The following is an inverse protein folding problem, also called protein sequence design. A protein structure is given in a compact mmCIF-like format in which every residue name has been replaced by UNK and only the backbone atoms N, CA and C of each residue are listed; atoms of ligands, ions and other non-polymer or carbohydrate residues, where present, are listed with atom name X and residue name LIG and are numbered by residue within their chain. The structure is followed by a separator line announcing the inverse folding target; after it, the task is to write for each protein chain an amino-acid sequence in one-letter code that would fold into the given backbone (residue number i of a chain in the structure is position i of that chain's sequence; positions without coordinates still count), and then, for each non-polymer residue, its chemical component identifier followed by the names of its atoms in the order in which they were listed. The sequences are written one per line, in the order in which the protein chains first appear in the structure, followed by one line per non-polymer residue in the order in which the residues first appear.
data_IF_711086135491
#
_entry.id   IF_711086135491
#
_cell.length_a   1.000
_cell.length_b   1.000
_cell.length_c   1.000
_cell.angle_alpha   90.00
_cell.angle_beta   90.00
_cell.angle_gamma   90.00
#
_symmetry.space_group_name_H-M   'P 1'
#
loop_
_entity.id
_entity.type
_entity.pdbx_description
1 polymer ?
#
# COMPACT_ATOMS: atom_id res chain seq x y z
N UNK A 1 4.26 3.14 -12.70
CA UNK A 1 2.92 3.14 -13.37
C UNK A 1 2.29 1.85 -13.37
N UNK A 2 0.71 1.72 -12.33
CA UNK A 2 0.24 0.58 -11.95
C UNK A 2 -1.12 0.42 -13.62
N UNK A 3 -1.20 -0.61 -13.80
CA UNK A 3 -2.56 -1.00 -14.82
C UNK A 3 -3.83 -0.84 -13.72
N UNK A 4 -5.16 -0.65 -13.91
CA UNK A 4 -6.11 -1.19 -13.25
C UNK A 4 -6.88 -2.08 -14.12
N UNK A 5 -6.50 -2.87 -14.79
CA UNK A 5 -6.92 -4.11 -14.98
C UNK A 5 -5.88 -4.90 -14.40
N UNK A 6 -6.92 -6.21 -13.66
CA UNK A 6 -6.77 -7.13 -12.56
C UNK A 6 -6.09 -7.88 -13.64
N UNK A 7 -6.09 -8.42 -14.84
CA UNK A 7 -5.29 -9.35 -16.06
C UNK A 7 -3.97 -9.28 -15.93
N UNK A 8 -3.79 -7.55 -15.62
CA UNK A 8 -1.83 -7.24 -15.54
C UNK A 8 -1.45 -7.95 -13.94
N UNK A 9 -1.81 -7.75 -13.28
CA UNK A 9 -1.59 -9.06 -11.81
C UNK A 9 -1.47 -10.77 -11.66
N UNK A 10 -1.89 -10.96 -12.63
CA UNK A 10 -1.68 -12.88 -12.79
C UNK A 10 -0.32 -12.89 -13.24
N UNK A 11 0.54 -12.05 -13.42
CA UNK A 11 2.11 -12.96 -13.90
C UNK A 11 2.30 -14.31 -13.04
N UNK A 12 2.60 -14.92 -13.03
CA UNK A 12 2.99 -16.15 -11.91
C UNK A 12 4.71 -15.61 -11.86
N UNK A 13 4.64 -16.10 -10.69
CA UNK A 13 6.11 -15.73 -10.47
C UNK A 13 6.15 -14.90 -8.61
N UNK A 14 7.31 -14.83 -8.17
CA UNK A 14 7.36 -14.19 -6.52
C UNK A 14 7.46 -12.39 -6.79
N UNK A 15 7.64 -12.09 -8.04
CA UNK A 15 7.70 -10.35 -8.06
C UNK A 15 6.08 -9.89 -9.22
N UNK A 16 5.55 -11.36 -9.45
CA UNK A 16 4.37 -11.03 -10.38
C UNK A 16 4.29 -9.50 -11.47
N UNK A 17 3.89 -8.83 -11.73
CA UNK A 17 4.22 -7.84 -13.02
C UNK A 17 4.88 -6.68 -12.32
N UNK A 18 5.61 -6.74 -11.18
CA UNK A 18 5.69 -5.51 -10.35
C UNK A 18 7.45 -5.32 -10.68
N UNK A 19 7.76 -4.30 -10.86
CA UNK A 19 9.03 -3.97 -10.93
C UNK A 19 9.27 -2.43 -10.14
N UNK A 20 10.59 -2.72 -9.57
CA UNK A 20 10.92 -1.88 -8.69
C UNK A 20 12.42 -0.68 -8.84
N UNK A 21 11.90 0.70 -9.33
CA UNK A 21 13.47 0.87 -9.87
C UNK A 21 14.05 2.15 -8.63
N UNK A 22 15.43 1.71 -8.25
CA UNK A 22 15.65 3.13 -7.41
C UNK A 22 16.90 4.28 -8.27
N UNK A 23 16.38 5.27 -7.86
CA UNK A 23 17.73 6.38 -8.45
C UNK A 23 17.56 6.84 -6.90
N UNK A 24 18.84 7.04 -6.33
CA UNK A 24 19.90 7.49 -5.40
C UNK A 24 20.73 8.74 -5.99
N UNK A 25 20.33 9.74 -5.73
CA UNK A 25 20.95 11.29 -6.04
C UNK A 25 21.96 11.23 -4.12
N UNK A 26 22.52 11.78 -4.33
CA UNK A 26 23.86 12.58 -3.25
C UNK A 26 22.89 13.52 -2.69
N UNK A 27 22.88 13.56 -1.43
CA UNK A 27 22.34 14.73 -0.45
C UNK A 27 23.07 15.92 -0.98
N UNK A 28 23.60 16.63 -1.77
CA UNK A 28 24.54 17.81 -2.28
C UNK A 28 24.01 17.39 -4.06
N UNK A 29 22.91 17.73 -4.81
CA UNK A 29 22.67 17.42 -6.48
C UNK A 29 22.60 18.38 -7.34
N UNK A 30 22.19 18.62 -8.04
CA UNK A 30 21.62 20.03 -9.20
C UNK A 30 20.07 19.49 -9.68
N UNK A 31 19.74 18.50 -8.77
CA UNK A 31 18.63 18.32 -8.83
C UNK A 31 16.97 19.04 -7.62
N UNK A 32 18.04 19.25 -6.55
CA UNK A 32 16.94 20.00 -5.27
C UNK A 32 17.99 20.16 -4.34
N UNK A 33 17.86 21.55 -3.12
CA UNK A 33 18.41 22.15 -2.58
C UNK A 33 19.38 20.63 -1.66
N UNK A 34 20.25 21.15 -0.96
CA UNK A 34 20.94 20.07 0.41
C UNK A 34 19.61 19.82 1.42
N UNK A 35 19.25 21.08 2.32
CA UNK A 35 18.60 21.64 3.07
C UNK A 35 16.71 21.27 2.61
N UNK A 36 15.94 20.33 3.39
CA UNK A 36 14.60 19.93 3.38
C UNK A 36 13.69 21.30 3.02
N UNK A 37 12.86 21.28 2.11
CA UNK A 37 12.19 22.31 2.62
C UNK A 37 11.33 22.28 3.50
N UNK A 38 10.94 23.70 3.82
CA UNK A 38 9.90 23.93 5.21
C UNK A 38 8.34 22.81 5.01
N UNK A 39 8.28 22.07 6.35
CA UNK A 39 7.15 21.40 6.45
C UNK A 39 5.56 22.25 5.90
N UNK A 40 6.02 23.57 6.29
CA UNK A 40 4.41 24.60 6.08
C UNK A 40 4.81 25.76 4.63
N UNK A 41 4.45 24.98 3.52
CA UNK A 41 4.82 25.47 2.31
C UNK A 41 4.34 27.53 2.31
N UNK A 42 4.80 28.30 1.55
CA UNK A 42 4.66 29.36 1.53
C UNK A 42 3.21 29.85 1.25
N UNK A 43 2.83 30.68 1.65
CA UNK A 43 0.95 30.97 1.55
C UNK A 43 0.97 31.31 -0.11
N UNK A 44 1.64 31.23 -1.05
CA UNK A 44 1.79 31.65 -2.23
C UNK A 44 2.24 30.43 -3.42
N UNK A 45 1.95 29.36 -2.88
CA UNK A 45 2.80 28.50 -3.77
C UNK A 45 1.40 27.30 -4.22
N UNK A 46 0.74 28.15 -5.10
CA UNK A 46 -0.28 27.22 -5.95
C UNK A 46 0.37 26.57 -6.83
N UNK A 47 0.83 25.66 -6.52
CA UNK A 47 1.70 24.90 -7.39
C UNK A 47 1.14 23.93 -8.02
N UNK A 48 0.44 24.98 -9.32
CA UNK A 48 0.00 24.50 -11.20
C UNK A 48 1.52 23.78 -10.99
N UNK A 49 0.66 22.67 -11.70
CA UNK A 49 1.89 21.43 -12.38
C UNK A 49 1.62 22.26 -13.70
N UNK A 50 3.19 22.41 -14.06
CA UNK A 50 3.54 23.07 -15.37
C UNK A 50 3.51 22.32 -16.28
N UNK A 51 2.58 22.17 -17.62
CA UNK A 51 2.56 21.67 -18.72
C UNK A 51 3.69 21.71 -19.61
N UNK A 52 5.04 22.28 -18.66
CA UNK A 52 6.15 22.39 -19.60
C UNK A 52 7.24 22.46 -18.61
N UNK A 53 8.25 21.56 -18.31
CA UNK A 53 9.27 21.42 -17.51
C UNK A 53 10.28 22.89 -17.82
N UNK A 54 11.14 23.14 -17.25
CA UNK A 54 11.98 24.49 -17.05
C UNK A 54 12.77 23.96 -18.44
N UNK A 55 13.04 22.97 -18.74
CA UNK A 55 13.63 22.34 -19.73
C UNK A 55 13.23 22.14 -21.32
N UNK A 56 11.58 23.24 -21.22
CA UNK A 56 10.74 22.84 -22.18
C UNK A 56 10.29 22.44 -23.03
N UNK A 57 10.52 20.89 -22.38
CA UNK A 57 9.51 19.96 -22.90
C UNK A 57 7.95 19.88 -22.68
N UNK A 58 7.16 20.05 -22.94
CA UNK A 58 5.65 19.63 -23.06
C UNK A 58 5.34 18.12 -22.17
N UNK A 59 4.58 18.28 -21.29
CA UNK A 59 3.89 17.56 -20.75
C UNK A 59 2.62 16.68 -21.23
N UNK A 60 2.39 15.97 -20.97
CA UNK A 60 0.41 15.28 -21.61
C UNK A 60 -0.10 16.12 -20.65
N UNK A 61 -1.33 16.34 -21.13
CA UNK A 61 -2.00 16.94 -20.65
C UNK A 61 -3.09 16.35 -19.35
N UNK A 62 -3.03 14.59 -19.96
CA UNK A 62 -3.91 13.27 -19.27
C UNK A 62 -3.02 12.92 -18.19
N UNK A 63 -1.70 12.66 -18.22
CA UNK A 63 -1.14 11.69 -17.67
C UNK A 63 0.49 12.14 -17.33
N UNK A 64 1.01 13.39 -17.61
CA UNK A 64 1.84 14.23 -16.85
C UNK A 64 3.50 13.63 -17.16
N UNK A 65 3.18 12.51 -18.58
CA UNK A 65 4.31 11.77 -19.05
C UNK A 65 4.94 12.88 -20.52
N UNK A 66 5.94 12.50 -20.99
CA UNK A 66 6.57 13.52 -22.10
C UNK A 66 5.48 13.17 -23.49
N UNK A 67 5.11 14.77 -23.84
CA UNK A 67 3.87 14.91 -24.38
C UNK A 67 4.63 15.31 -26.03
N UNK A 68 5.24 14.82 -26.75
CA UNK A 68 6.10 15.12 -28.06
C UNK A 68 5.38 15.43 -28.95
N UNK A 69 3.45 15.24 -29.28
CA UNK A 69 2.92 15.29 -30.14
C UNK A 69 1.65 16.49 -29.45
N UNK A 70 1.43 17.52 -29.74
CA UNK A 70 0.58 18.73 -29.97
C UNK A 70 -0.87 18.66 -30.82
N UNK A 71 -1.59 18.64 -29.67
CA UNK A 71 -2.86 19.51 -30.64
C UNK A 71 -2.72 20.12 -31.87
N UNK A 72 -3.36 19.36 -33.07
CA UNK A 72 -3.10 20.47 -34.63
C UNK A 72 -3.81 21.39 -34.78
N UNK A 73 -4.96 21.50 -34.02
CA UNK A 73 -5.44 22.49 -34.39
C UNK A 73 -5.33 24.29 -32.75
N UNK A 74 -5.28 23.75 -31.89
CA UNK A 74 -4.89 25.08 -30.85
C UNK A 74 -3.15 24.89 -30.52
N UNK A 75 -2.67 23.80 -31.08
CA UNK A 75 -0.81 23.52 -30.60
C UNK A 75 -0.61 24.02 -29.64
N UNK A 76 -1.30 23.87 -28.67
CA UNK A 76 -0.87 24.39 -27.14
C UNK A 76 -0.90 23.06 -25.91
N UNK A 77 -2.35 22.25 -26.21
CA UNK A 77 -2.48 21.05 -25.83
C UNK A 77 -1.14 20.23 -26.17
N UNK A 78 -0.44 19.15 -25.37
CA UNK A 78 0.74 18.41 -25.49
C UNK A 78 -0.02 16.69 -25.14
N UNK A 79 0.43 15.81 -25.93
CA UNK A 79 -0.12 14.49 -25.56
C UNK A 79 0.91 13.38 -26.05
N UNK A 80 1.32 12.26 -25.05
CA UNK A 80 2.13 11.23 -25.09
C UNK A 80 1.81 10.34 -26.48
N UNK A 81 0.64 9.97 -26.64
CA UNK A 81 -0.23 9.43 -27.46
C UNK A 81 -1.46 9.79 -28.07
N UNK A 82 -2.18 9.20 -29.02
CA UNK A 82 -3.53 9.45 -29.65
C UNK A 82 -4.32 9.33 -28.72
N UNK A 83 -4.39 8.27 -27.99
CA UNK A 83 -5.11 7.51 -27.12
C UNK A 83 -5.65 9.07 -25.80
N UNK A 84 -4.98 9.04 -25.32
CA UNK A 84 -4.61 10.78 -24.22
C UNK A 84 -5.33 11.71 -24.93
N UNK A 85 -5.25 11.79 -26.51
CA UNK A 85 -5.59 13.14 -27.29
C UNK A 85 -7.25 13.05 -27.23
N UNK A 86 -7.63 11.74 -27.57
CA UNK A 86 -9.08 11.49 -27.49
C UNK A 86 -9.41 11.15 -26.79
N UNK A 87 -8.90 10.79 -25.91
CA UNK A 87 -9.65 11.18 -24.07
C UNK A 87 -9.97 12.24 -23.41
N UNK A 88 -9.31 13.51 -23.43
CA UNK A 88 -9.00 14.56 -23.26
C UNK A 88 -9.87 15.24 -23.96
N UNK A 89 -9.99 15.16 -25.23
CA UNK A 89 -10.66 15.67 -26.48
C UNK A 89 -12.48 15.39 -26.54
N UNK A 90 -12.79 14.09 -25.34
CA UNK A 90 -14.42 14.06 -25.15
C UNK A 90 -14.59 14.79 -23.70
N UNK A 91 -13.54 14.58 -22.66
CA UNK A 91 -13.95 14.86 -21.60
C UNK A 91 -13.58 16.72 -21.44
N UNK A 92 -12.99 17.34 -22.13
CA UNK A 92 -13.56 18.66 -22.16
C UNK A 92 -12.36 19.18 -23.19
N UNK A 93 -11.44 19.27 -23.85
CA UNK A 93 -10.55 20.06 -24.59
C UNK A 93 -11.57 20.18 -26.04
N UNK A 94 -12.40 19.21 -26.42
CA UNK A 94 -12.98 19.86 -27.64
C UNK A 94 -14.00 21.22 -27.73
N UNK A 95 -14.31 21.45 -26.65
CA UNK A 95 -15.18 22.91 -26.00
C UNK A 95 -13.75 24.00 -25.99
N UNK A 96 -12.77 23.99 -25.30
CA UNK A 96 -11.90 24.60 -24.99
C UNK A 96 -10.75 25.35 -25.94
N UNK A 97 -10.45 24.23 -26.73
CA UNK A 97 -9.57 24.14 -27.60
C UNK A 97 -9.61 25.38 -29.05
N UNK A 98 -8.95 26.28 -28.81
CA UNK A 98 -8.96 27.24 -29.50
C UNK A 98 -9.36 28.49 -29.27
N UNK A 99 -9.91 28.88 -27.67
CA UNK A 99 -10.85 29.47 -27.08
C UNK A 99 -10.01 30.43 -26.66
N UNK A 100 -8.08 30.58 -26.66
CA UNK A 100 -7.56 31.15 -25.86
C UNK A 100 -6.74 32.32 -26.90
N UNK A 101 -7.00 33.55 -27.25
CA UNK A 101 -6.49 34.41 -27.53
C UNK A 101 -5.74 35.96 -26.79
N UNK A 102 -5.93 35.47 -25.29
CA UNK A 102 -5.33 36.70 -24.43
C UNK A 102 -5.05 35.65 -23.20
N UNK A 103 -4.00 35.42 -22.95
CA UNK A 103 -3.16 35.66 -21.54
C UNK A 103 -3.52 35.34 -19.96
N UNK A 104 -4.96 34.40 -20.33
CA UNK A 104 -5.25 33.41 -18.65
C UNK A 104 -4.43 32.52 -18.17
N UNK A 105 -3.30 32.34 -17.55
CA UNK A 105 -2.70 31.19 -17.01
C UNK A 105 -3.80 29.98 -16.41
N UNK A 106 -5.22 30.52 -16.05
CA UNK A 106 -5.98 29.83 -15.41
C UNK A 106 -6.69 29.02 -16.35
N UNK A 107 -6.18 29.23 -17.52
CA UNK A 107 -7.24 27.71 -18.32
C UNK A 107 -6.28 26.35 -18.45
N UNK A 108 -5.73 26.52 -18.78
CA UNK A 108 -4.13 25.40 -18.45
C UNK A 108 -4.76 24.46 -17.24
N UNK A 109 -5.31 24.72 -16.09
CA UNK A 109 -5.62 24.34 -15.24
C UNK A 109 -5.71 22.51 -15.34
N UNK A 110 -5.04 21.74 -14.81
CA UNK A 110 -5.44 20.68 -15.00
C UNK A 110 -6.49 20.28 -14.40
N UNK A 111 -7.36 19.32 -14.91
CA UNK A 111 -8.95 19.22 -14.17
C UNK A 111 -8.89 18.52 -12.65
N UNK A 112 -9.45 19.77 -11.82
CA UNK A 112 -9.23 18.94 -10.82
C UNK A 112 -9.21 17.29 -10.38
N UNK A 113 -9.96 17.11 -11.16
CA UNK A 113 -10.46 15.76 -11.18
C UNK A 113 -10.24 15.11 -12.41
N UNK A 114 -8.84 13.75 -12.71
CA UNK A 114 -8.25 13.28 -13.48
C UNK A 114 -8.85 11.69 -13.52
N UNK A 115 -9.82 11.48 -13.49
CA UNK A 115 -10.05 10.11 -13.51
C UNK A 115 -9.36 9.15 -14.22
N UNK A 116 -8.38 9.22 -14.82
CA UNK A 116 -7.36 8.97 -15.54
C UNK A 116 -6.32 9.00 -14.53
N UNK A 117 -5.73 9.61 -14.22
CA UNK A 117 -4.96 8.97 -12.67
C UNK A 117 -5.37 8.31 -11.68
N UNK A 118 -4.92 7.71 -10.75
CA UNK A 118 -5.13 7.84 -9.21
C UNK A 118 -5.74 8.85 -8.43
N UNK A 119 -6.13 8.43 -7.36
CA UNK A 119 -6.41 9.66 -6.57
C UNK A 119 -4.86 10.32 -5.70
N UNK A 120 -4.59 11.40 -5.83
CA UNK A 120 -3.31 11.58 -4.95
C UNK A 120 -3.58 11.55 -3.76
N UNK A 121 -2.61 11.05 -2.64
CA UNK A 121 -3.06 11.02 -0.87
C UNK A 121 -1.00 11.72 -0.67
N UNK A 122 -1.04 12.56 0.60
CA UNK A 122 0.26 12.88 0.84
C UNK A 122 0.36 11.67 2.10
N UNK A 123 1.52 11.36 2.04
CA UNK A 123 2.41 10.42 3.28
C UNK A 123 2.52 11.06 4.60
N UNK A 124 2.04 10.88 5.07
CA UNK A 124 2.28 11.20 6.75
C UNK A 124 3.43 10.51 7.17
N UNK A 125 4.84 10.78 7.83
CA UNK A 125 6.14 9.69 8.01
C UNK A 125 5.90 10.02 9.86
N UNK A 126 5.44 8.78 10.85
CA UNK A 126 5.67 8.98 12.03
C UNK A 126 6.16 7.66 12.12
N UNK A 127 7.09 7.86 13.38
CA UNK A 127 7.65 6.23 13.95
C UNK A 127 6.85 5.53 14.18
N UNK A 128 7.15 3.69 14.33
CA UNK A 128 6.77 3.21 14.73
C UNK A 128 6.74 2.95 16.29
N UNK A 129 5.87 3.23 17.26
CA UNK A 129 5.94 3.15 18.37
C UNK A 129 6.07 1.78 18.79
N UNK A 130 6.79 1.16 19.59
CA UNK A 130 6.96 -0.14 20.21
C UNK A 130 6.32 0.27 21.66
N UNK A 131 5.15 -1.50 21.30
CA UNK A 131 4.23 -1.59 22.09
C UNK A 131 5.23 -1.94 23.59
N UNK A 132 4.84 -0.92 24.62
CA UNK A 132 5.93 -0.97 25.57
C UNK A 132 4.92 -2.46 26.41
N UNK A 133 5.58 -3.58 26.36
CA UNK A 133 4.80 -4.28 27.58
C UNK A 133 4.00 -3.83 28.42
N UNK A 134 2.83 -3.95 28.96
CA UNK A 134 1.89 -3.60 29.72
C UNK A 134 2.49 -4.49 30.98
N UNK A 135 2.67 -4.11 31.54
CA UNK A 135 3.43 -4.11 33.16
C UNK A 135 2.01 -5.16 33.78
N UNK A 136 2.35 -6.29 33.18
CA UNK A 136 1.40 -7.42 34.07
C UNK A 136 2.24 -8.32 34.45
N UNK A 137 2.73 -7.67 35.77
CA UNK A 137 3.55 -8.56 36.98
C UNK A 137 2.28 -8.50 37.72
N UNK A 138 1.78 -9.26 37.45
CA UNK A 138 0.40 -10.10 38.73
C UNK A 138 1.48 -10.45 39.68
N UNK A 139 1.93 -9.52 40.44
CA UNK A 139 2.53 -10.34 42.34
C UNK A 139 1.86 -11.40 42.26
N UNK A 140 2.67 -13.17 42.46
CA UNK A 140 2.03 -13.87 43.44
C UNK A 140 1.76 -14.37 44.76
N UNK A 141 1.82 -13.33 45.07
CA UNK A 141 1.71 -13.36 46.93
C UNK A 141 0.53 -12.24 47.49
N UNK A 142 -0.63 -12.59 47.22
CA UNK A 142 -1.55 -11.73 48.42
C UNK A 142 -2.67 -12.75 48.35
N UNK A 143 -2.18 -13.81 48.98
CA UNK A 143 -3.59 -15.29 49.56
C UNK A 143 -3.46 -14.78 51.18
N UNK A 144 -4.35 -14.02 51.53
CA UNK A 144 -4.73 -15.10 52.73
C UNK A 144 -5.37 -13.57 54.06
N UNK A 145 -6.68 -13.91 54.24
CA UNK A 145 -7.31 -13.24 55.23
C UNK A 145 -9.20 -12.93 55.08
N UNK A 146 -9.79 -13.89 55.69
CA UNK A 146 -10.63 -13.75 56.43
C UNK A 146 -12.52 -13.22 55.81
N UNK A 147 -13.14 -13.43 56.37
CA UNK A 147 -14.52 -13.89 56.39
C UNK A 147 -15.47 -12.55 56.89
N UNK A 148 -16.38 -12.26 56.16
CA UNK A 148 -18.48 -12.17 56.62
C UNK A 148 -18.85 -11.85 55.92
N UNK A 149 -19.74 -12.26 55.27
CA UNK A 149 -21.36 -12.14 54.92
C UNK A 149 -22.58 -11.18 55.42
N UNK A 150 -23.51 -11.00 55.20
CA UNK A 150 -24.44 -10.70 53.83
C UNK A 150 -25.56 -9.35 53.83
N UNK A 151 -25.95 -9.34 52.80
CA UNK A 151 -27.58 -8.54 52.64
C UNK A 151 -27.32 -9.01 51.07
N UNK A 152 -28.23 -9.60 49.85
CA UNK A 152 -29.96 -9.31 49.99
C UNK A 152 -30.36 -8.84 48.22
N UNK A 153 -30.93 -9.31 47.48
CA UNK A 153 -32.26 -9.36 47.52
C UNK A 153 -32.37 -9.93 45.81
N UNK A 154 -32.97 -11.12 45.48
CA UNK A 154 -34.22 -11.61 45.18
C UNK A 154 -34.67 -10.97 43.50
N UNK A 155 -35.07 -11.97 42.60
CA UNK A 155 -35.74 -12.55 42.53
C UNK A 155 -35.43 -12.88 41.02
N UNK A 156 -35.98 -13.80 40.12
CA UNK A 156 -37.03 -14.83 39.83
C UNK A 156 -36.82 -15.60 38.80
N UNK A 157 -37.02 -16.81 38.44
CA UNK A 157 -36.98 -18.46 37.39
C UNK A 157 -38.50 -17.43 36.79
N UNK A 158 -38.77 -18.27 35.25
CA UNK A 158 -38.90 -19.47 35.01
C UNK A 158 -39.21 -19.83 33.80
N UNK A 159 -39.21 -21.02 32.80
CA UNK A 159 -39.94 -21.77 31.97
C UNK A 159 -39.02 -22.68 31.01
N UNK A 160 -39.56 -24.11 31.61
CA UNK A 160 -38.93 -25.48 30.62
C UNK A 160 -40.30 -25.30 29.85
N UNK A 161 -40.64 -26.15 28.48
CA UNK A 161 -40.76 -27.23 27.84
C UNK A 161 -40.86 -27.58 26.41
N UNK A 162 -39.84 -28.61 26.20
CA UNK A 162 -40.75 -30.00 25.42
C UNK A 162 -40.16 -29.95 24.54
N UNK A 163 -40.12 -31.07 22.99
CA UNK A 163 -40.47 -31.82 21.95
C UNK A 163 -38.94 -32.49 21.39
N UNK A 164 -39.21 -33.57 21.46
CA UNK A 164 -38.34 -34.96 21.32
C UNK A 164 -37.92 -35.12 19.33
N UNK A 165 -37.35 -36.11 19.33
CA UNK A 165 -36.59 -36.55 18.11
C UNK A 165 -36.44 -36.33 16.53
N UNK A 166 -35.14 -36.73 16.15
CA UNK A 166 -35.24 -37.63 14.68
C UNK A 166 -34.01 -37.00 14.03
N UNK A 167 -32.64 -37.81 14.40
CA UNK A 167 -31.79 -38.40 13.02
C UNK A 167 -31.05 -37.71 12.24
N UNK A 168 -29.71 -37.61 12.14
CA UNK A 168 -28.93 -37.86 11.19
C UNK A 168 -28.17 -36.20 10.90
N UNK A 169 -27.38 -35.75 11.70
CA UNK A 169 -26.21 -35.37 11.68
C UNK A 169 -25.31 -35.74 12.17
N UNK A 170 -24.03 -36.73 12.32
CA UNK A 170 -23.13 -36.97 13.39
C UNK A 170 -22.88 -36.26 14.17
N UNK A 171 -23.10 -35.52 15.38
CA UNK A 171 -22.57 -34.61 15.82
C UNK A 171 -20.64 -35.09 16.25
N UNK A 172 -20.09 -34.50 15.43
CA UNK A 172 -18.64 -34.00 15.85
C UNK A 172 -18.73 -33.15 17.21
N UNK A 173 -18.31 -34.12 18.30
CA UNK A 173 -17.87 -33.53 19.25
C UNK A 173 -17.39 -32.03 19.52
N UNK A 174 -18.34 -31.30 20.05
CA UNK A 174 -18.12 -29.61 20.31
C UNK A 174 -17.07 -29.72 20.72
N UNK A 175 -15.60 -30.65 21.86
CA UNK A 175 -14.68 -31.15 22.26
C UNK A 175 -13.59 -30.99 20.75
N UNK A 176 -14.20 -31.82 19.84
CA UNK A 176 -13.68 -32.18 18.84
C UNK A 176 -13.22 -31.15 18.29
N UNK A 177 -14.48 -30.22 17.70
CA UNK A 177 -14.83 -29.05 16.95
C UNK A 177 -13.72 -27.71 17.89
N UNK A 178 -13.76 -27.58 19.27
CA UNK A 178 -12.85 -26.89 19.61
C UNK A 178 -11.69 -27.35 19.72
N UNK A 179 -11.10 -28.52 19.53
CA UNK A 179 -9.81 -28.71 19.52
C UNK A 179 -9.25 -28.60 17.88
N UNK A 180 -10.04 -29.14 16.57
CA UNK A 180 -9.92 -28.62 15.43
C UNK A 180 -9.75 -27.33 15.23
N UNK A 181 -10.59 -26.27 16.17
CA UNK A 181 -10.26 -24.84 15.74
C UNK A 181 -9.36 -24.24 17.28
N UNK A 182 -8.65 -24.94 17.88
CA UNK A 182 -7.79 -24.99 18.46
C UNK A 182 -6.25 -25.22 18.39
N UNK A 183 -6.37 -26.13 17.06
CA UNK A 183 -4.97 -26.25 16.17
C UNK A 183 -4.57 -25.01 15.59
N UNK A 184 -4.49 -24.09 16.11
CA UNK A 184 -3.45 -23.00 15.33
C UNK A 184 -2.59 -23.86 14.64
N UNK A 185 -2.45 -23.25 13.40
CA UNK A 185 -1.90 -23.94 12.33
C UNK A 185 -0.86 -22.88 12.41
N UNK A 186 0.48 -22.78 11.98
CA UNK A 186 1.70 -22.12 12.15
C UNK A 186 1.64 -21.10 11.15
N UNK A 187 0.76 -21.16 9.84
CA UNK A 187 -0.38 -20.04 9.07
C UNK A 187 -0.57 -18.84 10.01
N UNK A 188 -1.99 -19.84 11.07
CA UNK A 188 -2.52 -18.82 11.77
C UNK A 188 -1.41 -17.65 12.93
N UNK A 189 -0.33 -18.38 13.18
CA UNK A 189 0.01 -17.56 14.19
C UNK A 189 1.42 -16.57 13.56
N UNK A 190 1.36 -16.84 12.21
CA UNK A 190 1.93 -15.48 11.24
C UNK A 190 0.99 -14.97 11.27
N UNK A 191 -0.42 -15.14 10.76
CA UNK A 191 -1.28 -14.23 9.97
C UNK A 191 -1.93 -13.11 11.50
N UNK A 192 -2.06 -13.79 12.88
CA UNK A 192 -2.01 -13.18 14.07
C UNK A 192 -1.08 -12.33 14.37
N UNK A 193 0.47 -12.59 14.28
CA UNK A 193 1.62 -11.44 14.34
C UNK A 193 1.56 -10.54 13.73
N UNK A 194 0.70 -10.55 11.88
CA UNK A 194 0.44 -9.57 11.49
C UNK A 194 -0.26 -8.64 11.76
N UNK A 195 -1.55 -9.13 12.41
CA UNK A 195 -2.78 -8.31 13.04
C UNK A 195 -2.20 -7.79 14.09
N UNK A 196 -1.93 -7.90 14.81
CA UNK A 196 -1.16 -7.79 16.10
C UNK A 196 -0.35 -6.28 15.67
N UNK A 197 0.60 -6.81 14.97
CA UNK A 197 1.50 -5.82 14.47
C UNK A 197 0.66 -4.58 13.95
N UNK A 198 0.01 -4.50 12.92
CA UNK A 198 -1.09 -3.95 12.21
C UNK A 198 -2.03 -3.02 12.95
N UNK A 199 -2.58 -3.39 13.91
CA UNK A 199 -3.37 -3.34 14.92
C UNK A 199 -3.23 -1.82 15.50
N UNK A 200 -1.51 -1.42 15.82
CA UNK A 200 -1.23 -0.55 16.14
C UNK A 200 -1.59 0.78 15.43
N UNK A 201 -1.05 1.01 13.90
CA UNK A 201 -1.69 1.68 12.44
C UNK A 201 -2.33 0.74 11.84
N UNK A 202 -3.17 1.28 11.73
CA UNK A 202 -4.47 0.13 11.12
C UNK A 202 -4.21 1.28 9.35
N UNK A 203 -4.19 2.39 9.37
CA UNK A 203 -3.91 2.90 8.00
C UNK A 203 -2.90 3.16 7.56
N UNK A 204 -1.93 2.52 7.98
CA UNK A 204 -0.43 2.34 7.69
C UNK A 204 -0.24 1.61 5.99
N UNK A 205 -0.01 2.52 5.38
CA UNK A 205 -0.08 1.98 3.91
C UNK A 205 1.43 1.36 3.49
N UNK A 206 2.15 2.32 4.08
CA UNK A 206 4.04 1.60 3.88
C UNK A 206 4.61 1.78 5.24
N UNK A 207 5.81 0.45 5.74
CA UNK A 207 6.46 0.33 6.62
C UNK A 207 8.19 0.18 5.97
N UNK A 208 8.76 1.40 6.55
CA UNK A 208 9.89 1.23 6.20
C UNK A 208 11.00 0.97 7.48
N UNK A 209 11.67 -0.12 7.08
CA UNK A 209 13.23 -0.52 8.22
C UNK A 209 13.86 -0.95 7.15
N UNK A 210 14.90 -0.39 6.47
CA UNK A 210 16.09 -0.89 6.03
C UNK A 210 16.80 -1.50 6.92
N UNK A 211 17.38 -2.90 7.06
CA UNK A 211 18.37 -3.57 7.56
C UNK A 211 17.68 -3.80 8.94
N UNK A 212 16.61 -3.12 9.46
CA UNK A 212 16.21 -4.02 11.07
C UNK A 212 15.66 -5.22 10.82
N UNK A 213 14.46 -5.34 11.89
CA UNK A 213 13.80 -6.31 11.98
C UNK A 213 13.13 -7.33 10.87
N UNK A 214 12.97 -6.45 9.55
CA UNK A 214 12.71 -7.43 8.30
C UNK A 214 11.34 -7.09 8.43
N UNK A 215 10.08 -7.44 7.14
CA UNK A 215 9.17 -7.96 6.69
C UNK A 215 8.54 -8.41 7.89
N UNK A 216 7.12 -8.22 7.74
CA UNK A 216 5.94 -8.46 8.60
C UNK A 216 5.36 -9.64 7.15
N UNK A 217 5.05 -11.22 7.42
CA UNK A 217 4.42 -11.62 6.19
C UNK A 217 2.98 -11.40 6.91
N UNK A 218 1.98 -12.00 5.77
CA UNK A 218 0.51 -12.66 5.89
C UNK A 218 0.44 -13.85 6.45
N UNK A 219 1.22 -14.70 5.49
CA UNK A 219 1.71 -16.38 5.95
C UNK A 219 2.86 -16.30 5.69
N UNK A 220 3.00 -17.36 6.57
CA UNK A 220 4.63 -18.46 6.61
C UNK A 220 4.62 -19.28 4.76
N UNK A 221 3.56 -19.06 3.71
CA UNK A 221 4.35 -19.37 2.78
C UNK A 221 4.51 -18.40 1.99
N UNK A 222 5.04 -18.71 1.42
CA UNK A 222 5.71 -17.87 -0.25
C UNK A 222 6.35 -16.83 0.63
N UNK A 223 7.20 -17.17 1.39
CA UNK A 223 7.96 -16.36 1.63
C UNK A 223 9.56 -16.39 1.31
N UNK A 224 10.27 -15.39 0.92
CA UNK A 224 11.90 -14.94 0.04
C UNK A 224 13.17 -15.90 1.07
N UNK A 225 13.01 -17.02 0.81
CA UNK A 225 14.88 -17.43 1.08
C UNK A 225 15.54 -16.70 0.47
N UNK A 226 16.85 -16.20 1.13
CA UNK A 226 17.98 -15.59 0.41
C UNK A 226 18.63 -16.02 -0.44
N UNK A 227 18.76 -17.01 -0.70
CA UNK A 227 18.76 -17.83 -2.38
C UNK A 227 17.66 -16.66 -3.64
N UNK A 228 16.48 -16.61 -3.01
CA UNK A 228 15.76 -16.45 -3.92
C UNK A 228 16.09 -14.91 -4.03
N UNK A 229 16.87 -13.59 -3.92
CA UNK A 229 16.81 -12.57 -3.52
C UNK A 229 18.03 -12.34 -4.21
N UNK A 230 18.53 -11.97 -5.52
CA UNK A 230 19.27 -11.46 -6.37
C UNK A 230 20.05 -10.66 -5.55
N UNK A 231 21.65 -10.93 -6.04
CA UNK A 231 22.52 -9.50 -5.19
C UNK A 231 22.75 -8.46 -6.29
N UNK A 232 22.64 -7.09 -5.87
CA UNK A 232 22.82 -5.79 -6.97
C UNK A 232 23.50 -6.19 -7.98
N UNK A 233 23.50 -5.48 -9.07
CA UNK A 233 24.42 -5.72 -10.21
C UNK A 233 25.79 -5.18 -10.15
N UNK A 234 26.13 -4.62 -8.99
CA UNK A 234 27.60 -4.37 -8.33
C UNK A 234 27.86 -5.55 -7.63
N UNK A 235 27.25 -6.92 -7.23
CA UNK A 235 27.57 -7.71 -6.57
C UNK A 235 27.16 -7.86 -5.27
N UNK A 236 27.15 -6.51 -4.54
CA UNK A 236 26.75 -6.69 -3.14
C UNK A 236 25.24 -7.52 -2.91
N UNK A 237 24.93 -8.09 -1.74
CA UNK A 237 23.79 -8.30 -1.70
C UNK A 237 22.63 -7.23 -1.15
N UNK A 238 21.82 -7.92 -1.78
CA UNK A 238 20.02 -6.54 -1.34
C UNK A 238 19.65 -7.22 0.14
N UNK A 239 19.31 -6.31 1.22
CA UNK A 239 18.81 -6.06 2.19
C UNK A 239 17.43 -5.36 1.96
N UNK A 240 16.11 -6.02 3.22
CA UNK A 240 15.39 -5.06 3.29
C UNK A 240 15.42 -3.75 3.54
N UNK A 241 14.34 -3.24 2.75
CA UNK A 241 14.00 -1.26 3.18
C UNK A 241 12.92 -1.17 3.32
N UNK A 242 11.53 -1.34 2.89
CA UNK A 242 10.68 -1.10 2.59
C UNK A 242 9.39 -2.11 2.70
N UNK A 243 8.25 -2.11 3.12
CA UNK A 243 6.93 -2.65 2.64
C UNK A 243 6.03 -2.08 2.13
N UNK A 244 5.33 -2.62 1.24
CA UNK A 244 3.56 -1.89 0.84
C UNK A 244 2.66 -2.72 1.23
N UNK A 245 1.81 -2.07 2.44
CA UNK A 245 1.13 -2.94 2.87
C UNK A 245 -0.37 -3.29 2.12
N UNK A 246 -1.50 -4.26 2.65
CA UNK A 246 -2.34 -4.32 1.49
C UNK A 246 -3.41 -2.97 1.90
N UNK A 247 -3.58 -2.23 3.06
CA UNK A 247 -3.79 -1.10 3.22
C UNK A 247 -4.65 -0.22 2.06
N UNK A 248 -3.15 0.00 1.56
CA UNK A 248 -3.02 0.91 0.01
C UNK A 248 -4.04 0.48 -1.20
N UNK A 249 -4.51 -0.51 -1.10
CA UNK A 249 -5.42 -1.01 -1.80
C UNK A 249 -6.75 -0.24 -1.82
N UNK A 250 -6.90 0.15 -0.26
CA UNK A 250 -8.38 0.62 -0.03
C UNK A 250 -8.15 2.37 -0.71
N UNK A 251 -7.24 2.85 -0.71
CA UNK A 251 -6.93 3.81 -1.43
C UNK A 251 -7.06 4.18 -3.08
N UNK A 252 -6.38 3.11 -3.89
CA UNK A 252 -6.40 3.05 -5.34
C UNK A 252 -7.47 3.06 -5.61
N UNK A 253 -8.50 2.96 -4.96
CA UNK A 253 -10.26 2.55 -5.91
C UNK A 253 -10.37 1.92 -6.94
N UNK A 254 -10.45 0.71 -6.97
CA UNK A 254 -9.80 -0.03 -8.10
C UNK A 254 -10.71 -1.32 -7.95
N UNK A 255 -11.79 -0.88 -6.98
CA UNK A 255 -12.99 -1.89 -6.54
C UNK A 255 -13.76 -2.06 -7.79
N UNK A 256 -13.90 -2.81 -8.36
CA UNK A 256 -14.47 -3.36 -9.49
C UNK A 256 -15.17 -4.66 -9.19
N UNK A 257 -16.47 -4.89 -9.56
CA UNK A 257 -17.27 -5.96 -8.82
C UNK A 257 -16.99 -7.12 -9.88
N UNK A 258 -15.63 -8.04 -9.54
CA UNK A 258 -15.25 -8.79 -10.05
C UNK A 258 -13.37 -8.79 -10.11
N UNK A 259 -12.77 -8.56 -11.06
CA UNK A 259 -11.24 -9.04 -10.86
C UNK A 259 -10.63 -7.66 -10.24
N UNK A 260 -10.07 -7.42 -9.06
CA UNK A 260 -9.22 -6.19 -8.30
C UNK A 260 -7.60 -6.68 -8.41
N UNK A 261 -6.85 -5.38 -8.35
CA UNK A 261 -5.98 -5.69 -7.58
C UNK A 261 -5.44 -6.39 -6.54
N UNK A 262 -4.92 -7.04 -6.19
CA UNK A 262 -4.85 -7.70 -4.53
C UNK A 262 -3.40 -8.33 -4.49
N UNK A 263 -2.95 -8.09 -2.92
CA UNK A 263 -1.66 -8.38 -2.51
C UNK A 263 -1.79 -8.65 -1.04
N UNK A 264 -0.92 -9.69 -0.45
CA UNK A 264 -1.03 -9.16 1.16
C UNK A 264 0.01 -8.56 1.60
N UNK A 265 1.52 -8.42 1.21
CA UNK A 265 2.46 -7.71 1.32
C UNK A 265 3.44 -7.83 0.23
N UNK A 266 3.76 -6.01 0.12
CA UNK A 266 4.96 -5.88 -1.11
C UNK A 266 6.19 -5.78 -0.53
N UNK A 267 7.24 -6.34 -0.37
CA UNK A 267 8.26 -6.59 0.17
C UNK A 267 9.36 -5.72 -0.99
N UNK A 268 10.21 -4.97 -0.26
CA UNK A 268 11.19 -4.54 -1.65
C UNK A 268 12.62 -4.17 -0.85
N UNK A 269 13.66 -5.14 -2.18
CA UNK A 269 14.88 -5.45 -1.43
C UNK A 269 15.78 -4.66 -2.15
N UNK A 270 17.07 -3.77 -1.45
CA UNK A 270 17.85 -2.73 -2.65
C UNK A 270 19.02 -3.14 -1.85
N UNK A 271 19.91 -2.69 -2.65
CA UNK A 271 21.40 -3.29 -2.27
C UNK A 271 21.71 -2.55 -1.36
N UNK A 272 22.51 -3.53 -0.54
CA UNK A 272 23.39 -2.78 0.73
C UNK A 272 24.16 -1.94 0.60
N UNK A 273 25.01 -1.24 -0.28
CA UNK A 273 25.91 -0.75 -0.58
C UNK A 273 25.49 0.63 -1.31
N UNK A 274 24.01 0.77 -1.59
CA UNK A 274 23.95 1.65 -1.92
C UNK A 274 24.33 2.01 -3.00
N UNK A 275 24.83 1.41 -4.04
CA UNK A 275 25.05 0.97 -5.40
C UNK A 275 24.62 2.07 -6.59
N UNK A 276 25.56 2.84 -7.20
CA UNK A 276 24.58 3.83 -8.07
C UNK A 276 24.94 5.67 -7.82
N UNK A 277 25.31 5.66 -9.01
CA UNK A 277 25.95 7.34 -9.12
C UNK A 277 24.80 8.04 -9.00
N UNK A 278 23.70 7.72 -8.88
CA UNK A 278 22.08 9.33 -9.27
C UNK A 278 22.04 9.26 -10.58
N UNK A 279 23.06 8.97 -11.62
CA UNK A 279 22.57 9.25 -13.06
C UNK A 279 21.40 8.35 -13.97
N UNK A 280 21.03 7.25 -13.39
CA UNK A 280 20.42 6.27 -14.08
C UNK A 280 19.70 5.21 -12.96
N UNK A 281 18.41 4.98 -13.43
CA UNK A 281 17.60 4.09 -12.71
C UNK A 281 18.24 2.55 -12.18
N UNK A 282 18.70 2.24 -11.48
CA UNK A 282 18.55 0.88 -11.26
C UNK A 282 17.89 -0.17 -10.60
N UNK A 283 17.54 -1.34 -11.08
CA UNK A 283 16.48 -2.49 -11.00
C UNK A 283 16.38 -2.71 -9.63
N UNK A 284 16.32 -2.75 -8.99
CA UNK A 284 16.04 -3.43 -7.51
C UNK A 284 15.09 -4.35 -7.38
N UNK A 285 15.25 -5.45 -6.60
CA UNK A 285 14.17 -6.86 -6.35
C UNK A 285 12.54 -6.39 -5.39
N UNK A 286 11.24 -7.08 -5.75
CA UNK A 286 10.36 -6.95 -5.37
C UNK A 286 9.62 -8.20 -4.80
N UNK A 287 9.35 -8.73 -3.88
CA UNK A 287 8.71 -9.79 -3.18
C UNK A 287 7.49 -9.52 -3.54
N UNK A 288 6.21 -10.15 -4.16
CA UNK A 288 4.80 -10.02 -3.58
C UNK A 288 4.20 -11.37 -2.69
N UNK A 289 3.78 -11.34 -1.56
CA UNK A 289 2.74 -12.22 -0.94
C UNK A 289 1.50 -11.79 -1.14
N UNK A 290 0.54 -12.93 -1.59
CA UNK A 290 -0.64 -12.92 -1.68
C UNK A 290 -1.59 -13.51 -0.41
N UNK A 291 -2.47 -12.92 -0.22
CA UNK A 291 -3.29 -13.59 0.91
C UNK A 291 -4.25 -14.94 0.51
N UNK A 292 -3.89 -15.58 -0.69
CA UNK A 292 -4.45 -16.97 -0.93
C UNK A 292 -3.15 -18.06 -0.84
N UNK A 293 -2.63 -18.99 -0.93
CA UNK A 293 -2.09 -19.97 -1.36
C UNK A 293 -2.93 -20.87 -2.48
N UNK A 294 -4.47 -20.04 -3.40
CA UNK A 294 -4.88 -21.09 -3.77
C UNK A 294 -5.63 -20.04 -4.87
N UNK A 295 -5.47 -19.68 -5.92
CA UNK A 295 -5.99 -19.60 -7.40
C UNK A 295 -4.98 -19.50 -8.45
N UNK A 296 -4.16 -20.49 -8.44
CA UNK A 296 -3.78 -21.14 -10.30
C UNK A 296 -4.98 -21.73 -10.71
#
# INVERSE_FOLDING_TARGET
FACRGAACYRLPGPRGPLCVFRNQLPRRNDTYPEEPPPEEPPPDTTAVLPHRLRGGAALCRVCGCLGPRVCGRCHRAAYCGPEHQVLDWRRGHRRSCGQHAAGGDSADAIPEHNEFLFPEYEILIEPEEPESPSDSSVDPDDEQGAVDTPKGLKEQEELRATGSAGKACQSLDEETLEAMAKHETEEDKVFQMFKERVAAEPEQIIRYCRGGEGPIWVSGENTPEEKHIPNCSCGAKRIFEFQIMPQLLNHLQVDSLGESIDWGTLVVYTCAENCGDGNEYLEEFIWKQDFSAGSS
#
